data_IF_230217906139
#
_entry.id   IF_230217906139
#
_cell.length_a   1.000
_cell.length_b   1.000
_cell.length_c   1.000
_cell.angle_alpha   90.00
_cell.angle_beta   90.00
_cell.angle_gamma   90.00
#
_symmetry.space_group_name_H-M   'P 1'
#
loop_
_entity.id
_entity.type
_entity.pdbx_description
1 polymer ?
#
# COMPACT_ATOMS: atom_id res chain seq x y z
N UNK A 1 -7.51 -20.43 -2.95
CA UNK A 1 -7.83 -19.04 -3.36
C UNK A 1 -7.26 -18.34 -4.56
N UNK A 2 -6.20 -18.04 -4.06
CA UNK A 2 -5.08 -17.82 -5.74
C UNK A 2 -5.07 -18.37 -6.92
N UNK A 3 -5.25 -19.75 -6.38
CA UNK A 3 -5.15 -21.08 -7.37
C UNK A 3 -6.28 -21.09 -8.47
N UNK A 4 -7.64 -20.57 -7.87
CA UNK A 4 -8.81 -20.81 -8.52
C UNK A 4 -9.37 -19.43 -9.10
N UNK A 5 -8.99 -18.14 -8.07
CA UNK A 5 -9.42 -16.93 -8.73
C UNK A 5 -8.06 -16.43 -9.63
N UNK A 6 -8.53 -16.38 -10.81
CA UNK A 6 -7.86 -15.20 -11.74
C UNK A 6 -7.66 -13.63 -11.12
N UNK A 7 -7.01 -14.00 -10.15
CA UNK A 7 -6.72 -12.30 -9.46
C UNK A 7 -5.73 -11.83 -10.56
N UNK A 8 -6.43 -10.28 -10.88
CA UNK A 8 -5.66 -9.19 -12.00
C UNK A 8 -4.87 -8.05 -11.30
N UNK A 9 -5.31 -7.65 -10.07
CA UNK A 9 -4.61 -6.93 -9.06
C UNK A 9 -5.72 -6.57 -7.96
N UNK A 10 -4.78 -5.58 -7.29
CA UNK A 10 -5.48 -5.47 -5.49
C UNK A 10 -5.38 -4.29 -5.82
N UNK A 11 -6.53 -3.67 -4.99
CA UNK A 11 -6.95 -2.46 -4.75
C UNK A 11 -7.30 -2.20 -3.21
N UNK A 12 -5.96 -1.89 -2.13
CA UNK A 12 -6.12 -1.79 -0.60
C UNK A 12 -6.89 -0.22 -0.16
N UNK A 13 -7.37 -0.19 0.69
CA UNK A 13 -8.19 1.46 1.28
C UNK A 13 -7.77 1.23 2.83
N UNK A 14 -7.18 1.76 3.19
CA UNK A 14 -7.00 1.86 4.66
C UNK A 14 -6.93 3.28 5.28
N UNK A 15 -7.53 3.88 6.38
CA UNK A 15 -7.97 5.00 6.72
C UNK A 15 -8.50 6.29 5.68
N UNK A 16 -8.92 5.83 4.85
CA UNK A 16 -9.55 6.90 3.90
C UNK A 16 -10.55 7.93 4.28
N UNK A 17 -10.96 7.62 5.48
CA UNK A 17 -11.98 8.15 6.49
C UNK A 17 -11.50 9.59 7.05
N UNK A 18 -10.10 10.16 6.91
CA UNK A 18 -9.70 10.63 7.38
C UNK A 18 -8.48 11.98 6.58
N UNK A 19 -9.20 11.92 5.37
CA UNK A 19 -8.54 13.39 4.08
C UNK A 19 -8.44 14.71 4.82
N UNK A 20 -7.14 14.75 4.99
CA UNK A 20 -6.93 16.19 5.11
C UNK A 20 -5.91 17.26 4.59
N UNK A 21 -6.03 18.19 3.78
CA UNK A 21 -5.17 18.88 3.25
C UNK A 21 -5.21 18.14 1.55
N UNK A 22 -6.72 17.50 1.43
CA UNK A 22 -5.79 16.39 -0.41
C UNK A 22 -5.14 15.91 -0.59
N UNK A 23 -4.80 15.61 0.70
CA UNK A 23 -3.11 14.66 0.84
C UNK A 23 -3.95 12.99 0.56
N UNK A 24 -3.59 12.02 -0.08
CA UNK A 24 -3.34 11.19 0.19
C UNK A 24 -1.94 10.24 -0.83
N UNK A 25 -1.90 9.55 -0.03
CA UNK A 25 -0.43 8.58 0.12
C UNK A 25 -0.73 7.17 -0.70
N UNK A 26 -0.34 6.57 -1.58
CA UNK A 26 -0.40 5.80 -2.67
C UNK A 26 0.72 5.04 -2.97
N UNK A 27 0.93 3.40 -1.50
CA UNK A 27 1.84 2.97 -1.98
C UNK A 27 1.62 1.57 -3.32
N UNK A 28 2.61 1.06 -3.77
CA UNK A 28 2.69 -0.11 -4.77
C UNK A 28 2.60 0.71 -6.13
N UNK A 29 2.79 1.88 -6.28
CA UNK A 29 3.06 2.13 -7.57
C UNK A 29 3.90 1.64 -8.76
N UNK A 30 5.04 0.82 -8.27
CA UNK A 30 5.62 0.60 -9.08
C UNK A 30 5.91 -0.94 -9.30
N UNK A 31 4.64 -1.56 -8.87
CA UNK A 31 3.96 -2.87 -9.00
C UNK A 31 3.26 -2.98 -10.42
N UNK A 32 3.49 -2.05 -11.01
CA UNK A 32 2.72 -2.62 -12.52
C UNK A 32 2.92 -0.93 -13.16
N UNK A 33 3.60 -0.85 -14.37
CA UNK A 33 4.19 0.39 -15.09
C UNK A 33 2.30 0.84 -15.60
N UNK A 34 1.32 0.36 -15.41
CA UNK A 34 0.15 0.92 -15.72
C UNK A 34 -0.61 2.13 -14.28
N UNK A 35 -0.04 2.07 -13.57
CA UNK A 35 -0.91 2.58 -12.21
C UNK A 35 -0.34 4.13 -12.14
N UNK A 36 1.00 4.32 -12.50
CA UNK A 36 1.25 5.93 -12.49
C UNK A 36 0.84 6.79 -13.73
N UNK A 37 0.05 6.08 -14.81
CA UNK A 37 -0.45 6.16 -15.91
C UNK A 37 -2.34 6.69 -15.55
N UNK A 38 -2.81 5.63 -14.85
CA UNK A 38 -4.01 5.54 -14.16
C UNK A 38 -4.42 7.05 -12.97
N UNK A 39 -3.47 6.49 -11.83
CA UNK A 39 -3.21 7.78 -11.23
C UNK A 39 -3.37 9.20 -11.32
N UNK A 40 -2.67 9.13 -12.12
CA UNK A 40 -2.54 10.76 -12.94
C UNK A 40 -3.33 10.93 -13.39
N UNK A 41 -3.90 10.36 -14.94
CA UNK A 41 -5.17 10.72 -15.89
C UNK A 41 -6.06 10.84 -14.98
N UNK A 42 -6.93 9.84 -13.57
CA UNK A 42 -7.69 10.49 -12.92
C UNK A 42 -7.96 11.34 -12.06
N UNK A 43 -6.17 12.02 -11.54
CA UNK A 43 -5.92 12.62 -10.57
C UNK A 43 -6.72 14.18 -11.12
N UNK A 44 -6.61 14.41 -12.62
CA UNK A 44 -6.91 15.75 -12.98
C UNK A 44 -8.42 15.92 -12.40
N UNK A 45 -8.99 15.47 -12.31
CA UNK A 45 -10.46 15.24 -11.77
C UNK A 45 -11.06 15.22 -10.71
N UNK A 46 -10.08 15.16 -9.83
CA UNK A 46 -9.73 14.79 -7.78
C UNK A 46 -9.32 16.17 -7.36
N UNK A 47 -7.90 16.45 -7.97
CA UNK A 47 -7.16 17.28 -7.57
C UNK A 47 -6.08 17.52 -6.40
N UNK A 48 -5.84 15.44 -6.05
CA UNK A 48 -5.74 15.35 -4.56
C UNK A 48 -4.04 15.66 -4.61
N UNK A 49 -3.38 15.96 -3.81
CA UNK A 49 -1.76 16.01 -3.33
C UNK A 49 -1.21 14.47 -3.46
N UNK A 50 -0.95 13.82 -4.63
CA UNK A 50 -0.74 12.58 -4.38
C UNK A 50 0.57 12.23 -4.32
N UNK A 51 1.29 11.56 -3.16
CA UNK A 51 2.48 10.86 -2.67
C UNK A 51 2.79 9.58 -3.02
N UNK A 52 3.42 9.47 -3.98
CA UNK A 52 3.29 8.46 -4.82
C UNK A 52 4.61 7.59 -3.88
N UNK A 53 4.62 6.07 -3.70
CA UNK A 53 5.16 5.43 -3.70
C UNK A 53 6.13 4.07 -3.96
N UNK A 54 6.74 3.62 -4.85
CA UNK A 54 6.57 1.95 -5.32
C UNK A 54 6.81 0.93 -4.99
N UNK A 55 6.97 1.25 -3.79
CA UNK A 55 7.37 -0.25 -3.14
C UNK A 55 5.55 -0.87 -2.84
N UNK A 56 5.81 -2.31 -2.79
CA UNK A 56 4.32 -3.00 -2.78
C UNK A 56 4.39 -3.74 -1.49
N UNK A 57 5.48 -3.79 -0.57
CA UNK A 57 5.53 -3.83 1.00
C UNK A 57 4.83 -3.05 1.65
N UNK A 58 4.48 -2.80 2.59
CA UNK A 58 3.95 -2.31 3.66
C UNK A 58 3.15 -2.89 5.01
N UNK A 59 2.75 -2.48 6.15
CA UNK A 59 1.53 -3.02 6.95
C UNK A 59 0.62 -3.19 6.25
N UNK A 60 -0.35 -3.58 5.34
CA UNK A 60 -1.54 -3.60 5.48
C UNK A 60 -1.47 -4.68 3.88
N UNK A 61 -2.81 -5.19 3.61
CA UNK A 61 -3.40 -6.36 3.29
C UNK A 61 -3.07 -6.06 1.43
N UNK A 62 -2.09 -5.00 1.29
CA UNK A 62 -1.85 -4.87 -0.09
C UNK A 62 -0.48 -6.12 -0.51
N UNK A 63 0.09 -6.28 0.95
CA UNK A 63 1.62 -6.72 0.92
C UNK A 63 1.60 -8.37 1.17
N UNK A 64 0.22 -8.92 1.15
CA UNK A 64 -0.33 -10.04 1.13
C UNK A 64 -0.27 -10.53 -0.52
N UNK A 65 -0.46 -9.89 -1.42
CA UNK A 65 -1.10 -9.84 -2.88
C UNK A 65 0.47 -9.67 -3.61
N UNK A 66 0.61 -8.44 -3.20
CA UNK A 66 2.26 -8.38 -3.56
C UNK A 66 3.10 -9.57 -3.60
N UNK A 67 3.61 -9.95 -2.45
CA UNK A 67 4.24 -11.51 -2.48
C UNK A 67 3.95 -12.15 -3.12
N UNK A 68 2.46 -12.49 -3.63
CA UNK A 68 2.44 -13.56 -4.60
C UNK A 68 1.81 -13.09 -6.20
N UNK A 69 2.85 -11.80 -6.41
CA UNK A 69 3.06 -11.29 -8.31
C UNK A 69 1.74 -10.62 -8.11
N UNK A 70 1.25 -10.05 -7.51
CA UNK A 70 -0.55 -9.55 -7.97
C UNK A 70 0.19 -7.84 -7.67
N UNK A 71 -0.15 -7.28 -8.85
CA UNK A 71 -0.21 -5.84 -8.92
C UNK A 71 -0.88 -5.06 -8.08
N UNK A 72 -0.65 -4.48 -6.92
CA UNK A 72 -1.17 -4.19 -5.73
C UNK A 72 -1.11 -2.49 -5.88
N UNK A 73 -1.94 -1.95 -5.47
CA UNK A 73 -1.95 -0.60 -5.12
C UNK A 73 -2.70 -0.15 -3.24
N UNK A 74 -2.46 -0.07 -2.57
CA UNK A 74 -2.43 1.36 -1.34
C UNK A 74 -2.91 2.10 -1.14
N UNK A 75 -4.24 2.75 -0.83
CA UNK A 75 -4.36 4.19 -1.09
C UNK A 75 -4.38 4.53 0.64
N UNK A 76 -4.18 5.23 1.42
CA UNK A 76 -4.22 5.75 2.48
C UNK A 76 -3.92 7.52 3.02
N UNK A 77 -4.39 7.81 3.69
CA UNK A 77 -4.36 9.49 4.09
C UNK A 77 -3.51 9.57 5.00
N UNK A 78 -2.83 8.96 5.67
CA UNK A 78 -2.15 9.18 6.78
C UNK A 78 -2.29 8.70 7.91
N UNK A 79 -1.53 8.68 9.01
CA UNK A 79 -1.59 8.70 10.67
C UNK A 79 -2.04 9.85 11.08
N UNK A 80 -2.98 10.03 11.95
CA UNK A 80 -3.27 10.93 12.98
C UNK A 80 -3.51 10.55 14.42
N UNK A 81 -3.88 11.69 15.29
CA UNK A 81 -3.12 11.21 16.78
C UNK A 81 -4.57 10.43 17.31
N UNK A 82 -5.62 10.10 17.25
CA UNK A 82 -6.54 9.34 17.44
C UNK A 82 -6.41 7.87 16.97
N UNK A 83 -5.17 7.52 16.41
CA UNK A 83 -5.25 6.24 15.62
C UNK A 83 -5.08 4.92 16.92
N UNK A 84 -5.71 4.13 16.68
CA UNK A 84 -6.39 2.81 17.77
C UNK A 84 -6.28 3.85 19.48
N UNK A 85 -6.80 4.44 19.11
CA UNK A 85 -7.60 5.21 20.44
C UNK A 85 -9.22 5.24 21.00
N UNK A 86 -9.32 5.27 21.82
CA UNK A 86 -10.92 5.10 22.18
C UNK A 86 -11.78 5.94 22.00
N UNK A 87 -10.97 7.39 21.37
CA UNK A 87 -11.70 8.14 21.04
C UNK A 87 -11.57 8.54 19.29
N UNK A 88 -11.28 7.19 18.67
CA UNK A 88 -11.51 7.64 17.32
C UNK A 88 -12.72 6.87 16.64
N UNK A 89 -13.92 8.41 16.84
CA UNK A 89 -15.60 7.85 16.79
C UNK A 89 -15.66 8.74 15.13
N UNK A 90 -16.90 8.14 15.07
CA UNK A 90 -17.47 8.67 13.62
C UNK A 90 -17.45 10.16 13.23
N UNK A 91 -17.45 10.94 14.25
CA UNK A 91 -17.66 12.40 14.14
C UNK A 91 -16.23 12.49 13.68
N UNK A 92 -15.30 11.85 13.47
CA UNK A 92 -14.02 12.48 13.13
C UNK A 92 -13.76 12.16 11.53
N UNK A 93 -14.74 11.20 11.29
CA UNK A 93 -14.78 11.27 9.48
C UNK A 93 -14.89 12.04 8.94
N UNK A 94 -13.87 12.38 7.65
CA UNK A 94 -14.45 13.24 6.48
C UNK A 94 -14.94 12.44 5.38
N UNK A 95 -16.50 11.92 5.39
CA UNK A 95 -17.16 11.48 5.09
C UNK A 95 -17.40 11.93 3.91
N UNK A 96 -16.94 13.54 3.02
CA UNK A 96 -16.85 14.40 1.77
C UNK A 96 -15.34 13.70 1.08
N UNK A 97 -14.47 13.90 2.16
CA UNK A 97 -13.22 13.24 1.32
C UNK A 97 -12.99 12.12 1.05
N UNK A 98 -13.99 11.22 1.97
CA UNK A 98 -13.97 9.24 2.15
C UNK A 98 -14.38 9.33 0.75
N UNK A 99 -15.77 10.10 0.00
CA UNK A 99 -16.56 9.58 -0.82
C UNK A 99 -15.49 9.91 -2.42
N UNK A 100 -14.88 11.33 -2.30
CA UNK A 100 -13.69 12.05 -3.30
C UNK A 100 -12.88 10.46 -4.07
N UNK A 101 -11.95 10.18 -2.71
CA UNK A 101 -11.59 8.84 -3.05
C UNK A 101 -12.23 7.90 -3.51
N UNK A 102 -13.21 7.28 -3.11
CA UNK A 102 -13.95 6.04 -3.45
C UNK A 102 -14.14 6.57 -4.91
N UNK A 103 -14.75 7.28 -5.47
CA UNK A 103 -14.93 8.30 -6.80
C UNK A 103 -13.43 7.89 -7.52
N UNK A 104 -12.97 8.59 -7.23
CA UNK A 104 -11.06 8.08 -7.38
C UNK A 104 -10.92 6.82 -8.22
N UNK A 105 -11.07 6.40 -6.57
CA UNK A 105 -10.43 4.68 -6.89
C UNK A 105 -11.70 3.55 -7.73
N UNK A 106 -12.84 4.46 -8.01
CA UNK A 106 -13.74 3.85 -8.93
C UNK A 106 -13.58 3.75 -10.16
N UNK A 107 -13.42 5.39 -10.76
CA UNK A 107 -13.04 5.68 -12.28
C UNK A 107 -11.69 4.58 -12.44
N UNK A 108 -10.67 4.66 -11.41
CA UNK A 108 -9.15 4.04 -11.80
C UNK A 108 -9.98 2.49 -12.19
N UNK A 109 -10.21 1.72 -11.30
CA UNK A 109 -11.20 0.23 -11.78
C UNK A 109 -12.23 -0.15 -12.65
N UNK A 110 -12.89 1.11 -12.75
CA UNK A 110 -13.70 0.77 -14.01
C UNK A 110 -12.83 0.71 -15.30
N UNK A 111 -11.60 1.56 -15.25
CA UNK A 111 -11.04 2.02 -16.70
C UNK A 111 -10.15 0.44 -16.60
N UNK A 112 -9.79 0.14 -15.33
CA UNK A 112 -8.97 -1.50 -15.47
C UNK A 112 -10.16 -2.54 -16.18
N UNK A 113 -10.99 -2.65 -15.82
CA UNK A 113 -12.18 -3.80 -15.90
C UNK A 113 -12.81 -3.48 -17.90
N UNK A 114 -12.70 -2.26 -17.93
CA UNK A 114 -12.99 -2.40 -19.25
C UNK A 114 -11.39 -2.57 -20.55
N UNK A 115 -10.27 -2.68 -20.14
CA UNK A 115 -9.13 -2.67 -20.64
C UNK A 115 -9.11 -4.22 -21.15
N UNK A 116 -8.97 -4.81 -22.09
CA UNK A 116 -8.35 -6.23 -22.64
C UNK A 116 -6.96 -6.44 -21.96
N UNK A 117 -6.17 -5.36 -21.63
CA UNK A 117 -5.12 -5.91 -21.31
C UNK A 117 -5.06 -5.87 -19.46
N UNK A 118 -4.18 -6.60 -18.80
CA UNK A 118 -4.25 -6.85 -17.58
C UNK A 118 -2.96 -6.20 -17.17
N UNK A 119 -3.33 -5.51 -15.90
CA UNK A 119 -2.08 -5.26 -15.47
C UNK A 119 -0.52 -5.54 -15.61
N UNK A 120 0.49 -5.89 -15.76
CA UNK A 120 1.86 -6.31 -16.00
C UNK A 120 1.86 -6.48 -14.90
N UNK A 121 2.39 -7.72 -13.89
CA UNK A 121 2.89 -7.31 -12.55
C UNK A 121 4.62 -6.86 -13.01
N UNK A 122 5.32 -6.20 -11.74
CA UNK A 122 6.56 -5.78 -11.53
C UNK A 122 6.64 -6.07 -10.26
N UNK A 123 7.89 -6.21 -10.14
CA UNK A 123 8.69 -7.18 -8.81
C UNK A 123 9.68 -5.01 -8.79
N UNK A 124 9.36 -5.00 -7.83
CA UNK A 124 10.02 -3.54 -7.47
C UNK A 124 11.51 -4.02 -6.83
N UNK A 125 12.19 -3.40 -6.93
CA UNK A 125 13.58 -3.84 -6.58
C UNK A 125 14.07 -1.94 -5.71
N UNK A 126 14.08 -1.99 -4.44
CA UNK A 126 14.21 -1.05 -3.65
C UNK A 126 15.97 -0.77 -4.10
N UNK A 127 16.10 0.08 -4.69
CA UNK A 127 17.65 -0.01 -4.89
C UNK A 127 17.98 0.92 -3.72
N UNK A 128 19.00 0.52 -2.78
CA UNK A 128 19.48 0.88 -1.74
C UNK A 128 19.90 2.67 -2.06
N UNK A 129 19.06 3.41 -1.71
CA UNK A 129 19.26 5.15 -1.73
C UNK A 129 20.41 5.13 -0.63
N UNK A 130 21.77 5.55 -1.61
CA UNK A 130 22.77 6.04 -1.19
C UNK A 130 22.64 6.79 -0.67
N UNK A 131 21.67 7.80 0.12
CA UNK A 131 21.37 8.87 0.87
C UNK A 131 22.20 8.76 1.96
N UNK A 132 23.39 9.53 1.79
CA UNK A 132 23.98 9.76 3.53
C UNK A 132 23.38 10.12 4.00
N UNK A 133 22.96 9.37 5.12
CA UNK A 133 22.22 9.64 6.20
C UNK A 133 22.62 10.57 7.10
N UNK A 134 22.12 11.69 6.95
CA UNK A 134 22.12 12.55 8.33
C UNK A 134 22.20 11.90 10.24
N UNK A 135 23.03 11.83 10.34
CA UNK A 135 23.15 11.11 11.99
C UNK A 135 22.20 11.25 13.01
N UNK A 136 21.35 11.98 12.19
CA UNK A 136 19.99 12.07 13.35
C UNK A 136 18.73 11.25 13.53
N UNK A 137 18.71 10.22 12.91
CA UNK A 137 17.68 9.18 13.19
C UNK A 137 18.21 8.00 12.10
N UNK A 138 18.79 7.22 13.75
CA UNK A 138 18.88 5.55 13.48
C UNK A 138 17.45 5.07 13.52
N UNK A 139 16.71 4.72 12.03
CA UNK A 139 15.25 3.94 11.83
C UNK A 139 15.99 2.24 11.88
N UNK A 140 16.04 1.54 13.25
CA UNK A 140 16.45 0.59 13.37
C UNK A 140 15.03 -0.44 12.55
N UNK A 141 15.64 -1.11 11.72
CA UNK A 141 14.56 -1.46 10.98
C UNK A 141 14.89 -3.36 10.27
N UNK A 142 14.36 -4.34 11.01
CA UNK A 142 14.30 -5.97 10.91
C UNK A 142 13.83 -6.09 9.52
N UNK A 143 12.67 -5.85 8.56
CA UNK A 143 12.69 -5.92 7.60
C UNK A 143 11.07 -7.14 7.19
N UNK A 144 10.88 -7.82 8.66
CA UNK A 144 10.00 -8.50 8.35
C UNK A 144 8.70 -8.08 8.43
N UNK A 145 7.71 -9.00 7.66
CA UNK A 145 6.35 -8.75 7.41
C UNK A 145 5.23 -9.67 8.41
N UNK A 146 4.71 -8.79 9.31
CA UNK A 146 3.85 -9.30 10.47
C UNK A 146 2.98 -10.54 9.56
N UNK A 147 2.23 -11.04 9.94
CA UNK A 147 1.33 -11.92 9.83
C UNK A 147 0.55 -11.51 10.82
N UNK A 148 -0.83 -10.62 10.43
CA UNK A 148 -1.46 -10.23 11.26
C UNK A 148 -2.95 -10.42 11.47
N UNK A 149 -3.32 -12.05 10.70
CA UNK A 149 -4.37 -12.17 11.27
C UNK A 149 -3.98 -13.55 11.94
N UNK A 150 -2.25 -14.11 12.55
CA UNK A 150 -2.01 -15.17 13.42
C UNK A 150 -2.55 -14.54 15.01
N UNK A 151 -3.20 -15.82 14.89
CA UNK A 151 -4.02 -15.54 16.73
C UNK A 151 -3.29 -16.65 17.58
N UNK A 152 -2.11 -17.05 17.26
CA UNK A 152 -1.32 -17.90 18.02
C UNK A 152 -0.45 -17.09 19.13
N UNK A 153 0.38 -17.56 19.61
CA UNK A 153 0.94 -17.23 20.61
C UNK A 153 2.62 -16.17 20.37
N UNK A 154 2.85 -15.17 20.29
CA UNK A 154 4.24 -14.53 19.53
C UNK A 154 3.51 -13.74 18.46
N UNK A 155 4.79 -13.74 17.30
CA UNK A 155 4.32 -12.95 15.99
C UNK A 155 4.55 -13.62 15.02
N UNK A 156 4.01 -14.15 14.04
CA UNK A 156 3.87 -15.27 12.50
C UNK A 156 4.57 -13.94 11.81
N UNK A 157 5.46 -14.46 11.49
CA UNK A 157 6.11 -13.62 9.89
C UNK A 157 5.14 -14.04 8.35
N UNK A 158 4.50 -13.38 7.33
CA UNK A 158 4.23 -13.51 6.54
C UNK A 158 5.42 -13.66 5.57
N UNK A 159 6.60 -12.87 5.50
CA UNK A 159 7.55 -12.64 4.71
C UNK A 159 8.92 -11.36 5.21
N UNK A 160 9.41 -11.00 4.37
CA UNK A 160 10.90 -10.65 4.75
C UNK A 160 10.95 -9.80 3.53
N UNK A 161 11.17 -8.42 3.94
CA UNK A 161 11.64 -7.49 2.63
C UNK A 161 12.85 -8.42 2.02
N UNK A 162 13.23 -8.62 0.73
CA UNK A 162 14.21 -8.10 -0.34
C UNK A 162 15.47 -7.72 0.01
N UNK A 163 16.51 -7.83 0.29
CA UNK A 163 17.75 -7.23 0.49
C UNK A 163 17.58 -6.20 2.02
N UNK A 164 16.37 -6.91 3.01
CA UNK A 164 16.93 -6.42 4.11
C UNK A 164 17.21 -6.91 5.31
N UNK A 165 17.84 -6.59 6.46
CA UNK A 165 18.16 -7.53 7.40
C UNK A 165 17.51 -8.67 7.89
N UNK A 166 16.41 -9.24 7.82
CA UNK A 166 16.01 -10.13 8.68
C UNK A 166 16.56 -11.23 7.11
N UNK A 167 16.10 -10.67 6.03
CA UNK A 167 16.81 -12.18 5.13
C UNK A 167 18.24 -12.16 4.97
N UNK A 168 18.90 -11.10 4.75
CA UNK A 168 20.47 -11.72 5.02
C UNK A 168 20.54 -11.81 6.41
N UNK A 169 19.86 -12.05 7.43
CA UNK A 169 20.02 -13.05 8.74
C UNK A 169 19.29 -14.02 8.82
N UNK A 170 18.77 -14.74 7.06
CA UNK A 170 17.95 -15.65 7.34
C UNK A 170 16.80 -16.35 7.32
N UNK A 171 16.33 -15.11 8.29
CA UNK A 171 14.92 -15.30 8.84
C UNK A 171 13.77 -15.89 7.56
N UNK A 172 12.97 -16.65 7.44
CA UNK A 172 12.13 -16.93 6.71
C UNK A 172 10.54 -16.84 7.23
N UNK A 173 9.37 -16.63 6.30
CA UNK A 173 8.36 -16.65 6.28
C UNK A 173 7.63 -18.36 7.17
N UNK A 174 6.96 -17.82 8.20
CA UNK A 174 6.35 -19.29 9.04
C UNK A 174 6.34 -19.50 10.59
#
# INVERSE_FOLDING_TARGET
>A
LFEELNVVAMINMDMVGRLSDDKLIIYGTGTSPLWNELLDKYNTNYNFNLTKTPDGLGPSDHSSFYIKDVPSLHFFTGTHGEYHAPHDDIEKINAEGQLRIMNYIYDIVSDLDDRDLKPEFTKVVVAESNEKRSMGSVKIYVGTIPDYSFTGEGMKISGVKQGGPAETGGMLAG
#
